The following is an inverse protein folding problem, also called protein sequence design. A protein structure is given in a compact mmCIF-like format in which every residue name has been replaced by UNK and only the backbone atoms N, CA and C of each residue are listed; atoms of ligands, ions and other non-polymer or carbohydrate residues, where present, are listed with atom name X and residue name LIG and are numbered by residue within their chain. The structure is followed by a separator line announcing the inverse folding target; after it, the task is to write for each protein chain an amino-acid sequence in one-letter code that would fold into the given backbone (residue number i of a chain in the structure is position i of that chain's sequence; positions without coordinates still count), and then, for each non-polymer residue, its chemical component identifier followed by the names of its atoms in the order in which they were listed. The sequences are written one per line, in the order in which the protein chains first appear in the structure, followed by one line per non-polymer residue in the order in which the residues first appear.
data_IF_911213829089
#
_entry.id   IF_911213829089
#
_cell.length_a   1.000
_cell.length_b   1.000
_cell.length_c   1.000
_cell.angle_alpha   90.00
_cell.angle_beta   90.00
_cell.angle_gamma   90.00
#
_symmetry.space_group_name_H-M   'P 1'
#
loop_
_entity.id
_entity.type
_entity.pdbx_description
1 polymer ?
#
# COMPACT_ATOMS: atom_id res chain seq x y z
N UNK A 1 -46.96 -78.15 -33.12
CA UNK A 1 -46.03 -79.17 -33.82
C UNK A 1 -45.39 -79.04 -32.54
N UNK A 2 -44.76 -80.46 -32.09
CA UNK A 2 -43.80 -81.30 -30.70
C UNK A 2 -42.76 -80.60 -30.50
N UNK A 3 -43.53 -80.86 -28.40
CA UNK A 3 -42.04 -81.76 -27.38
C UNK A 3 -41.31 -80.21 -27.10
N UNK A 4 -41.36 -79.97 -25.60
CA UNK A 4 -41.34 -80.86 -24.95
C UNK A 4 -40.02 -81.38 -24.16
N UNK A 5 -39.21 -80.80 -22.74
CA UNK A 5 -38.68 -81.83 -21.79
C UNK A 5 -37.54 -81.28 -21.53
N UNK A 6 -37.30 -80.71 -20.08
CA UNK A 6 -36.32 -80.81 -18.97
C UNK A 6 -35.80 -81.82 -18.76
N UNK A 7 -34.61 -82.30 -17.63
CA UNK A 7 -34.17 -81.05 -16.62
C UNK A 7 -32.12 -81.72 -16.25
N UNK A 8 -31.63 -81.25 -15.68
CA UNK A 8 -31.17 -81.46 -14.44
C UNK A 8 -29.44 -80.72 -14.30
N UNK A 9 -29.35 -79.98 -13.01
CA UNK A 9 -28.68 -80.04 -12.26
C UNK A 9 -27.94 -80.84 -11.05
N UNK A 10 -26.69 -81.23 -10.46
CA UNK A 10 -25.53 -80.35 -9.90
C UNK A 10 -24.31 -81.00 -9.50
N UNK A 11 -23.04 -80.25 -9.36
CA UNK A 11 -21.76 -80.99 -8.98
C UNK A 11 -20.58 -79.64 -8.61
N UNK A 12 -20.59 -79.35 -6.97
CA UNK A 12 -19.43 -78.37 -6.76
C UNK A 12 -18.53 -79.79 -6.46
N UNK A 13 -17.17 -80.00 -5.65
CA UNK A 13 -15.93 -78.30 -5.77
C UNK A 13 -14.65 -78.83 -5.89
N UNK A 14 -13.70 -77.90 -5.73
CA UNK A 14 -12.39 -78.36 -5.11
C UNK A 14 -11.33 -77.44 -5.68
N UNK A 15 -10.71 -76.23 -4.64
CA UNK A 15 -9.49 -75.98 -4.45
C UNK A 15 -8.45 -76.51 -4.58
N UNK A 16 -6.95 -76.75 -4.20
CA UNK A 16 -5.92 -75.42 -3.56
C UNK A 16 -4.87 -75.10 -4.27
N UNK A 17 -4.02 -74.17 -3.99
CA UNK A 17 -2.73 -73.81 -3.27
C UNK A 17 -1.66 -73.51 -4.58
N UNK A 18 -1.08 -72.26 -4.59
CA UNK A 18 -0.41 -71.71 -3.21
C UNK A 18 1.00 -70.82 -4.06
N UNK A 19 1.08 -69.93 -3.96
CA UNK A 19 2.93 -69.29 -2.60
C UNK A 19 3.06 -67.58 -3.17
N UNK A 20 2.81 -67.72 -1.77
CA UNK A 20 4.05 -66.04 -1.44
C UNK A 20 5.56 -65.95 -2.13
N UNK A 21 5.66 -64.67 -1.90
CA UNK A 21 7.49 -64.01 -1.61
C UNK A 21 6.88 -62.26 -0.93
N UNK A 22 7.35 -62.64 0.14
CA UNK A 22 7.75 -62.02 1.30
C UNK A 22 8.78 -61.17 0.50
N UNK A 23 9.61 -59.91 0.89
CA UNK A 23 9.23 -58.85 2.22
C UNK A 23 9.60 -57.62 2.08
N UNK A 24 9.84 -56.52 3.06
CA UNK A 24 9.70 -55.07 2.66
C UNK A 24 11.83 -54.90 3.03
N UNK A 25 12.44 -53.89 3.16
CA UNK A 25 11.80 -52.51 3.69
C UNK A 25 12.61 -51.16 3.12
N UNK A 26 11.63 -50.08 2.81
CA UNK A 26 12.72 -48.44 3.28
C UNK A 26 13.68 -47.81 1.70
N UNK A 27 13.11 -46.81 1.36
CA UNK A 27 13.74 -46.05 1.02
C UNK A 27 13.03 -44.25 0.79
N UNK A 28 13.62 -43.94 1.69
CA UNK A 28 13.23 -42.41 1.98
C UNK A 28 13.36 -41.60 0.56
N UNK A 29 12.80 -41.04 -0.10
CA UNK A 29 13.10 -39.69 -0.86
C UNK A 29 11.65 -38.68 -0.91
N UNK A 30 11.77 -38.36 0.19
CA UNK A 30 11.22 -36.46 -0.26
C UNK A 30 10.38 -35.89 -1.17
N UNK A 31 9.24 -36.13 -1.14
CA UNK A 31 7.46 -35.27 -1.94
C UNK A 31 8.18 -33.57 -1.40
N UNK A 32 9.18 -32.86 -2.07
CA UNK A 32 9.18 -31.66 -1.80
C UNK A 32 7.69 -30.60 -2.15
N UNK A 33 7.12 -29.95 -0.96
CA UNK A 33 6.06 -29.38 -1.24
C UNK A 33 6.01 -28.13 -2.59
N UNK A 34 5.46 -27.92 -3.50
CA UNK A 34 5.42 -27.15 -4.55
C UNK A 34 4.98 -26.10 -3.66
N UNK A 35 5.64 -24.84 -3.72
CA UNK A 35 6.04 -23.57 -3.07
C UNK A 35 4.80 -22.56 -3.78
N UNK A 36 3.99 -22.40 -2.61
CA UNK A 36 2.73 -21.32 -3.28
C UNK A 36 3.16 -19.94 -2.61
N UNK A 37 4.44 -19.43 -3.39
CA UNK A 37 4.06 -18.03 -3.15
C UNK A 37 5.13 -17.24 -4.40
N UNK A 38 4.69 -16.72 -5.15
CA UNK A 38 5.30 -15.51 -5.30
C UNK A 38 4.25 -14.11 -5.70
N UNK A 39 2.84 -14.07 -5.31
CA UNK A 39 2.09 -13.02 -5.87
C UNK A 39 2.41 -11.64 -4.72
N UNK A 40 2.33 -11.85 -3.93
CA UNK A 40 2.97 -11.14 -2.30
C UNK A 40 3.95 -10.35 -2.52
N UNK A 41 5.00 -11.05 -3.13
CA UNK A 41 6.43 -10.42 -3.39
C UNK A 41 6.13 -9.38 -4.63
N UNK A 42 5.43 -10.06 -5.80
CA UNK A 42 5.25 -8.68 -7.13
C UNK A 42 4.60 -7.26 -6.35
N UNK A 43 3.44 -7.52 -5.48
CA UNK A 43 2.92 -6.15 -5.07
C UNK A 43 3.78 -5.43 -4.61
N UNK A 44 5.11 -5.64 -3.34
CA UNK A 44 5.70 -5.15 -2.54
C UNK A 44 6.63 -4.96 -3.76
N UNK A 45 7.14 -5.19 -4.90
CA UNK A 45 8.30 -4.90 -5.65
C UNK A 45 7.80 -3.95 -6.32
N UNK A 46 6.19 -4.06 -7.16
CA UNK A 46 5.79 -2.83 -7.75
C UNK A 46 5.57 -1.50 -7.21
N UNK A 47 5.35 -1.85 -6.05
CA UNK A 47 5.43 -0.54 -5.19
C UNK A 47 6.81 0.30 -5.02
N UNK A 48 8.12 -0.65 -5.06
CA UNK A 48 8.75 0.19 -5.00
C UNK A 48 9.98 0.88 -6.32
N UNK A 49 8.83 0.77 -7.15
CA UNK A 49 9.37 1.50 -8.62
C UNK A 49 8.94 2.70 -8.73
N UNK A 50 9.67 3.75 -8.40
CA UNK A 50 9.19 5.22 -8.76
C UNK A 50 7.98 5.57 -8.61
N UNK A 51 7.15 5.49 -8.35
CA UNK A 51 5.72 6.21 -8.63
C UNK A 51 5.31 6.59 -7.44
N UNK A 52 5.81 6.73 -5.80
CA UNK A 52 5.06 7.09 -4.82
C UNK A 52 3.80 6.15 -4.80
N UNK A 53 3.35 7.08 -2.97
CA UNK A 53 1.74 6.30 -2.88
C UNK A 53 0.79 6.71 -3.89
N UNK A 54 0.87 7.88 -4.50
CA UNK A 54 -0.43 7.92 -5.58
C UNK A 54 -0.36 7.14 -6.78
N UNK A 55 0.79 6.79 -6.73
CA UNK A 55 0.68 5.64 -7.92
C UNK A 55 0.42 4.34 -7.51
N UNK A 56 0.34 3.64 -6.43
CA UNK A 56 -0.09 2.50 -5.84
C UNK A 56 -1.66 2.85 -5.47
N UNK A 57 -1.90 4.12 -5.26
CA UNK A 57 -3.19 4.22 -4.92
C UNK A 57 -4.18 3.47 -6.17
N UNK A 58 -3.55 4.32 -7.45
CA UNK A 58 -4.72 4.34 -8.68
C UNK A 58 -4.47 2.72 -9.02
N UNK A 59 -3.06 1.81 -8.96
CA UNK A 59 -3.26 0.68 -9.49
C UNK A 59 -3.90 -0.04 -8.43
N UNK A 60 -4.24 0.30 -7.23
CA UNK A 60 -5.09 -0.50 -6.21
C UNK A 60 -6.50 -0.09 -6.95
N UNK A 61 -7.04 1.12 -6.93
CA UNK A 61 -8.29 1.39 -7.63
C UNK A 61 -8.47 0.60 -8.94
N UNK A 62 -7.77 0.55 -10.06
CA UNK A 62 -7.79 -0.10 -11.18
C UNK A 62 -7.86 -1.52 -11.05
N UNK A 63 -6.93 -2.44 -10.08
CA UNK A 63 -7.28 -3.94 -10.57
C UNK A 63 -8.10 -3.91 -9.05
N UNK A 64 -8.87 -3.31 -8.17
CA UNK A 64 -9.79 -3.49 -7.61
C UNK A 64 -11.06 -3.81 -8.64
N UNK A 65 -11.23 -3.18 -9.77
CA UNK A 65 -12.77 -2.96 -10.31
C UNK A 65 -12.21 -4.65 -11.30
N UNK A 66 -10.84 -5.14 -11.19
CA UNK A 66 -10.55 -6.55 -12.24
C UNK A 66 -10.79 -7.94 -10.90
N UNK A 67 -10.83 -7.60 -10.20
CA UNK A 67 -10.53 -8.34 -8.56
C UNK A 67 -12.03 -8.45 -8.20
N UNK A 68 -12.74 -7.85 -8.20
CA UNK A 68 -14.28 -7.74 -7.64
C UNK A 68 -15.25 -8.00 -8.55
N UNK A 69 -15.63 -8.90 -8.74
CA UNK A 69 -16.95 -9.27 -9.49
C UNK A 69 -18.02 -8.31 -9.19
N UNK A 70 -18.47 -7.61 -10.58
CA UNK A 70 -19.36 -6.52 -10.66
C UNK A 70 -18.94 -4.97 -10.51
N UNK A 71 -17.54 -4.91 -9.90
CA UNK A 71 -17.27 -3.86 -9.96
C UNK A 71 -17.01 -2.84 -11.32
N UNK A 72 -17.52 -1.68 -11.99
CA UNK A 72 -17.34 -0.86 -13.15
C UNK A 72 -16.37 -0.09 -12.89
N UNK A 73 -16.03 0.72 -11.46
CA UNK A 73 -15.18 1.95 -11.15
C UNK A 73 -14.93 2.02 -9.76
N UNK A 74 -14.06 2.09 -9.19
CA UNK A 74 -13.27 2.17 -8.18
C UNK A 74 -12.98 3.54 -7.45
N UNK A 75 -12.91 3.78 -6.34
CA UNK A 75 -12.29 4.94 -5.57
C UNK A 75 -11.77 4.77 -4.64
N UNK A 76 -10.77 5.61 -3.96
CA UNK A 76 -10.19 5.32 -2.86
C UNK A 76 -10.77 6.69 -1.88
N UNK A 77 -11.22 6.69 -0.71
CA UNK A 77 -11.17 8.03 0.05
C UNK A 77 -10.49 7.55 1.28
N UNK A 78 -10.15 8.34 1.83
CA UNK A 78 -9.75 9.18 3.09
C UNK A 78 -10.04 10.22 3.91
N UNK A 79 -9.73 10.21 5.34
CA UNK A 79 -9.96 11.13 5.75
C UNK A 79 -8.37 12.05 6.13
N UNK A 80 -8.35 13.21 6.02
CA UNK A 80 -7.10 14.32 6.24
C UNK A 80 -7.15 15.35 6.80
N UNK A 81 -7.19 15.91 8.18
CA UNK A 81 -7.78 16.84 9.14
C UNK A 81 -8.95 17.04 9.20
N UNK A 82 -9.70 15.98 9.68
CA UNK A 82 -11.49 16.17 9.58
C UNK A 82 -11.94 16.19 8.37
N UNK A 83 -11.45 16.34 7.07
CA UNK A 83 -12.10 16.41 5.83
C UNK A 83 -11.68 15.00 4.74
N UNK A 84 -13.31 14.59 4.49
CA UNK A 84 -12.79 13.12 3.59
C UNK A 84 -12.61 13.77 1.98
N UNK A 85 -11.50 12.93 1.72
CA UNK A 85 -10.99 13.16 0.24
C UNK A 85 -10.77 12.28 -0.31
N UNK A 86 -11.30 11.93 -2.18
CA UNK A 86 -11.05 10.92 -2.67
C UNK A 86 -9.75 11.46 -3.57
N UNK A 87 -8.38 10.08 -2.79
CA UNK A 87 -7.39 10.56 -3.39
C UNK A 87 -7.07 9.35 -4.52
N UNK A 88 -7.52 8.38 -4.85
CA UNK A 88 -8.07 7.61 -6.28
C UNK A 88 -8.99 6.88 -7.13
N UNK A 89 -9.12 6.92 -7.82
CA UNK A 89 -9.91 6.40 -8.94
C UNK A 89 -9.49 6.28 -9.94
N UNK A 90 -10.48 4.98 -10.15
CA UNK A 90 -10.70 4.39 -11.84
C UNK A 90 -11.00 5.76 -13.12
N UNK A 91 -10.58 5.62 -14.17
CA UNK A 91 -11.19 6.50 -15.17
C UNK A 91 -12.21 5.84 -15.90
N UNK A 92 -13.43 6.99 -15.97
CA UNK A 92 -14.92 6.90 -16.13
C UNK A 92 -15.59 6.99 -15.13
N UNK A 93 -15.03 6.81 -13.84
CA UNK A 93 -16.16 6.52 -12.55
C UNK A 93 -16.99 8.42 -12.77
N UNK A 94 -18.18 8.60 -12.76
CA UNK A 94 -19.19 9.82 -12.87
C UNK A 94 -18.66 10.76 -11.42
N UNK A 95 -17.92 11.92 -12.28
CA UNK A 95 -17.30 12.49 -11.21
C UNK A 95 -18.54 13.65 -10.21
N UNK A 96 -18.08 13.33 -9.22
CA UNK A 96 -18.46 13.93 -7.54
C UNK A 96 -19.19 13.22 -7.19
N UNK A 97 -19.17 11.65 -7.08
CA UNK A 97 -20.48 10.60 -6.36
C UNK A 97 -19.76 10.77 -5.09
N UNK A 98 -18.57 10.71 -4.89
CA UNK A 98 -17.71 10.78 -3.11
C UNK A 98 -18.02 12.09 -2.65
N UNK A 99 -17.82 13.40 -3.96
CA UNK A 99 -17.91 14.45 -3.38
C UNK A 99 -19.41 14.93 -2.76
N UNK A 100 -20.58 14.11 -3.37
CA UNK A 100 -21.85 14.37 -3.01
C UNK A 100 -21.69 13.98 -1.63
N UNK A 101 -21.19 12.68 -1.00
CA UNK A 101 -21.24 12.00 0.35
C UNK A 101 -20.68 12.97 1.38
N UNK A 102 -19.55 13.78 0.80
CA UNK A 102 -19.02 14.77 1.72
C UNK A 102 -19.66 15.57 2.16
N UNK A 103 -19.82 16.67 1.05
CA UNK A 103 -21.78 17.64 1.31
C UNK A 103 -22.53 17.40 2.06
N UNK A 104 -22.72 16.46 2.05
CA UNK A 104 -24.06 15.63 3.03
C UNK A 104 -23.36 15.22 4.12
N UNK A 105 -22.75 15.08 4.64
CA UNK A 105 -21.60 15.08 5.50
C UNK A 105 -22.23 13.16 5.57
N UNK A 106 -22.78 12.56 5.21
CA UNK A 106 -22.89 10.95 5.30
C UNK A 106 -23.36 10.29 3.71
N UNK A 107 -23.63 9.24 3.86
CA UNK A 107 -22.91 8.72 2.62
C UNK A 107 -22.48 6.89 2.97
N UNK A 108 -22.65 5.89 1.77
CA UNK A 108 -21.95 4.47 2.46
C UNK A 108 -20.45 4.82 2.43
N UNK A 109 -19.97 5.71 1.87
CA UNK A 109 -18.10 6.11 2.03
C UNK A 109 -17.97 6.91 3.55
N UNK A 110 -18.67 7.69 3.43
CA UNK A 110 -18.70 8.10 4.98
C UNK A 110 -18.93 7.66 5.81
N UNK A 111 -19.71 6.39 6.04
CA UNK A 111 -20.11 5.84 6.72
C UNK A 111 -19.22 4.65 6.89
N UNK A 112 -18.39 3.95 5.98
CA UNK A 112 -17.64 2.81 6.00
C UNK A 112 -16.00 3.47 6.55
N UNK A 113 -16.09 5.00 6.29
CA UNK A 113 -14.43 5.61 6.70
C UNK A 113 -14.95 5.47 8.66
N UNK A 114 -16.06 5.94 9.14
CA UNK A 114 -16.66 6.10 10.17
C UNK A 114 -16.91 5.30 11.77
N UNK A 115 -17.36 4.29 10.26
CA UNK A 115 -17.62 2.95 11.36
C UNK A 115 -16.79 1.67 11.43
N UNK A 116 -16.08 1.96 10.69
CA UNK A 116 -14.77 0.28 10.14
C UNK A 116 -16.00 -0.84 9.67
N UNK A 117 -17.15 -0.51 9.12
CA UNK A 117 -18.10 -1.20 8.63
C UNK A 117 -18.18 -1.17 7.34
N UNK A 118 -18.49 -2.54 6.98
CA UNK A 118 -18.64 -2.36 5.42
C UNK A 118 -20.10 -1.82 5.44
N UNK A 119 -20.65 -0.77 4.36
CA UNK A 119 -21.72 -0.31 3.63
C UNK A 119 -21.94 -0.81 2.36
N UNK A 120 -23.34 -1.49 2.22
CA UNK A 120 -23.73 -2.13 0.62
C UNK A 120 -25.35 -1.39 0.65
N UNK A 121 -25.31 -0.75 -1.01
CA UNK A 121 -26.44 -0.70 -1.10
C UNK A 121 -26.68 -1.33 -2.64
N UNK A 122 -27.77 -2.63 -2.51
CA UNK A 122 -27.78 -3.84 -3.51
C UNK A 122 -28.72 -2.81 -4.48
N UNK A 123 -29.22 -2.00 -4.87
CA UNK A 123 -29.85 -1.08 -5.26
C UNK A 123 -30.49 0.40 -4.62
N UNK A 124 -29.68 1.56 -5.87
CA UNK A 124 -30.16 2.80 -4.92
C UNK A 124 -31.32 3.06 -5.34
N UNK A 125 -32.27 2.59 -6.33
CA UNK A 125 -33.56 2.87 -6.06
C UNK A 125 -34.50 2.89 -4.78
N UNK A 126 -33.95 1.32 -4.13
CA UNK A 126 -34.45 1.33 -2.97
C UNK A 126 -33.60 2.02 -1.69
N UNK A 127 -32.83 2.88 -2.02
CA UNK A 127 -32.05 3.31 -0.37
C UNK A 127 -32.99 4.41 0.21
N UNK A 128 -33.09 3.99 1.32
CA UNK A 128 -33.78 4.94 2.19
C UNK A 128 -33.02 5.78 3.40
N UNK A 129 -31.70 4.98 3.22
CA UNK A 129 -30.55 5.60 4.49
C UNK A 129 -29.74 6.83 3.87
N UNK A 130 -29.71 6.67 2.55
CA UNK A 130 -29.22 7.97 2.21
C UNK A 130 -29.75 8.63 0.63
N UNK A 131 -31.04 9.32 0.93
CA UNK A 131 -31.89 9.38 -0.16
C UNK A 131 -31.30 10.38 -1.44
N UNK A 132 -30.64 11.53 -0.40
CA UNK A 132 -29.92 12.54 -1.49
C UNK A 132 -28.71 12.24 -2.51
N UNK A 133 -27.97 11.41 -1.57
CA UNK A 133 -26.99 10.84 -2.19
C UNK A 133 -27.29 9.07 -3.40
N UNK A 134 -28.30 8.48 -2.90
CA UNK A 134 -29.20 7.97 -3.94
C UNK A 134 -29.80 8.16 -5.14
N UNK A 135 -30.49 9.66 -4.53
CA UNK A 135 -31.07 10.49 -6.19
C UNK A 135 -29.56 10.86 -6.94
N UNK A 136 -28.55 11.60 -6.95
CA UNK A 136 -27.65 11.70 -7.37
C UNK A 136 -26.77 11.08 -7.86
N UNK A 137 -26.59 9.70 -7.45
CA UNK A 137 -25.83 8.76 -7.75
C UNK A 137 -26.60 7.79 -9.30
N UNK A 138 -28.11 7.79 -8.86
CA UNK A 138 -29.12 7.68 -10.05
C UNK A 138 -28.87 8.31 -11.08
N UNK A 139 -28.87 9.54 -11.04
CA UNK A 139 -28.79 10.51 -11.77
C UNK A 139 -27.45 10.51 -12.71
N UNK A 140 -26.45 9.78 -12.02
CA UNK A 140 -25.39 9.27 -13.10
C UNK A 140 -25.19 8.49 -13.41
N UNK A 141 -26.46 7.36 -13.03
CA UNK A 141 -26.41 6.13 -13.81
C UNK A 141 -25.71 4.95 -12.82
N UNK A 142 -25.31 5.06 -11.85
CA UNK A 142 -25.30 4.19 -10.61
C UNK A 142 -26.15 3.42 -10.14
N UNK A 143 -26.26 2.44 -10.19
CA UNK A 143 -27.37 1.22 -9.37
C UNK A 143 -26.80 0.74 -8.55
N UNK A 144 -25.81 0.18 -8.19
CA UNK A 144 -24.96 -0.19 -6.91
C UNK A 144 -23.70 0.54 -6.18
N UNK A 145 -23.46 0.23 -4.88
CA UNK A 145 -22.79 0.71 -4.60
C UNK A 145 -22.01 -0.07 -3.36
N UNK A 146 -20.73 -0.39 -2.95
CA UNK A 146 -20.07 -0.99 -1.95
C UNK A 146 -18.79 -0.38 -1.58
N UNK A 147 -19.26 -0.15 -0.29
CA UNK A 147 -17.79 0.52 0.58
C UNK A 147 -17.50 -0.08 1.23
N UNK A 148 -15.74 -0.08 1.55
CA UNK A 148 -15.40 -1.39 2.75
C UNK A 148 -14.18 -0.33 3.10
N UNK A 149 -13.92 -0.60 4.94
CA UNK A 149 -12.96 0.15 5.15
C UNK A 149 -11.58 -0.56 4.79
N UNK A 150 -10.80 0.66 5.04
CA UNK A 150 -9.48 0.07 4.80
C UNK A 150 -8.81 0.83 5.81
N UNK A 151 -7.87 -0.41 6.52
CA UNK A 151 -7.15 -0.14 7.73
C UNK A 151 -5.61 0.85 7.44
N UNK A 152 -5.65 1.80 7.65
CA UNK A 152 -4.53 2.72 7.18
C UNK A 152 -3.79 2.97 8.57
N UNK A 153 -2.92 2.56 8.88
CA UNK A 153 -1.99 3.19 9.88
C UNK A 153 -1.62 4.21 10.13
N UNK A 154 -2.64 5.48 11.15
CA UNK A 154 -2.34 6.23 11.21
C UNK A 154 -3.16 7.55 10.92
N UNK A 155 -4.12 7.10 10.09
CA UNK A 155 -5.53 7.42 9.70
C UNK A 155 -6.58 6.68 9.81
N UNK A 156 -7.40 6.62 10.13
CA UNK A 156 -8.41 6.57 11.61
C UNK A 156 -9.87 5.95 10.40
N UNK A 157 -10.03 6.60 9.37
CA UNK A 157 -10.85 7.24 8.26
C UNK A 157 -10.39 7.02 6.95
N UNK A 158 -10.51 5.51 6.16
CA UNK A 158 -10.63 5.54 4.97
C UNK A 158 -11.11 3.58 4.35
N UNK A 159 -11.60 4.42 3.23
CA UNK A 159 -12.82 3.68 2.63
C UNK A 159 -11.99 3.07 1.28
N UNK A 160 -12.55 1.99 0.15
CA UNK A 160 -12.33 1.39 -0.88
C UNK A 160 -13.81 1.25 -1.10
N UNK A 161 -14.24 1.89 -2.47
CA UNK A 161 -15.42 2.09 -2.75
C UNK A 161 -16.10 1.67 -4.12
N UNK A 162 -16.83 0.93 -4.47
CA UNK A 162 -16.84 0.35 -5.94
C UNK A 162 -18.19 0.78 -6.29
N UNK A 163 -18.76 1.02 -7.38
CA UNK A 163 -19.86 1.56 -8.14
C UNK A 163 -20.01 0.36 -8.93
N UNK A 164 -21.56 0.00 -9.60
CA UNK A 164 -21.56 -0.65 -10.57
C UNK A 164 -23.38 0.03 -11.28
N UNK A 165 -23.49 0.20 -12.32
CA UNK A 165 -24.76 0.79 -12.91
C UNK A 165 -25.82 -0.68 -12.93
N UNK A 166 -25.58 -1.91 -12.69
CA UNK A 166 -25.97 -2.95 -12.75
C UNK A 166 -26.59 -2.92 -10.73
N UNK A 167 -27.99 -2.94 -10.34
CA UNK A 167 -28.63 -3.35 -9.29
C UNK A 167 -27.64 -4.72 -9.01
N UNK A 168 -27.67 -5.38 -7.51
CA UNK A 168 -27.25 -6.47 -6.67
C UNK A 168 -25.75 -6.93 -7.41
N UNK A 169 -24.81 -5.87 -7.91
CA UNK A 169 -23.50 -6.19 -8.79
C UNK A 169 -23.00 -7.00 -7.89
N UNK A 170 -22.76 -6.70 -6.53
CA UNK A 170 -21.83 -7.07 -5.70
C UNK A 170 -22.31 -8.16 -4.48
N UNK A 171 -23.80 -8.74 -4.58
CA UNK A 171 -23.70 -10.02 -3.89
C UNK A 171 -23.33 -11.31 -3.78
N UNK A 172 -22.58 -11.53 -4.68
CA UNK A 172 -21.53 -12.38 -4.97
C UNK A 172 -19.92 -12.09 -4.60
N UNK A 173 -19.61 -10.89 -4.76
CA UNK A 173 -18.38 -10.42 -4.73
C UNK A 173 -17.67 -9.98 -3.59
N UNK A 174 -18.51 -9.95 -2.23
CA UNK A 174 -18.41 -9.25 -1.28
C UNK A 174 -17.39 -9.25 -0.29
N UNK A 175 -17.12 -10.41 -0.31
CA UNK A 175 -15.82 -11.23 0.41
C UNK A 175 -14.54 -11.34 -0.54
N UNK A 176 -14.34 -11.05 -1.56
CA UNK A 176 -13.88 -10.75 -2.63
C UNK A 176 -13.48 -9.27 -2.42
N UNK A 177 -14.22 -8.71 -2.43
CA UNK A 177 -14.12 -6.92 -2.04
C UNK A 177 -13.32 -6.59 -0.50
N UNK A 178 -13.73 -7.72 0.52
CA UNK A 178 -13.49 -7.68 2.22
C UNK A 178 -11.70 -7.84 1.73
N UNK A 179 -11.16 -9.36 1.15
CA UNK A 179 -10.20 -9.85 1.01
C UNK A 179 -9.09 -8.70 0.47
N UNK A 180 -9.46 -8.05 -0.61
CA UNK A 180 -9.11 -7.21 -1.71
C UNK A 180 -8.67 -6.09 -0.92
N UNK A 181 -9.47 -5.41 -0.11
CA UNK A 181 -9.58 -3.92 0.75
C UNK A 181 -8.17 -4.55 1.57
N UNK A 182 -8.48 -5.71 2.64
CA UNK A 182 -7.25 -6.03 3.38
C UNK A 182 -5.95 -5.80 3.11
N UNK A 183 -5.90 -6.64 1.83
CA UNK A 183 -4.69 -6.81 0.91
C UNK A 183 -4.12 -5.22 0.42
N UNK A 184 -4.96 -4.25 0.20
CA UNK A 184 -5.25 -3.00 -0.35
C UNK A 184 -4.29 -1.94 1.14
N UNK A 185 -4.83 -2.49 2.15
CA UNK A 185 -4.60 -1.99 3.73
C UNK A 185 -3.27 -2.01 4.09
N UNK A 186 -2.61 -3.41 3.73
CA UNK A 186 -1.64 -4.06 3.93
C UNK A 186 -0.20 -3.47 3.35
N UNK A 187 -0.76 -3.25 1.42
CA UNK A 187 -0.36 -2.36 0.80
C UNK A 187 0.04 -0.79 0.95
N UNK A 188 -0.74 -0.43 1.37
CA UNK A 188 -0.89 0.81 1.57
C UNK A 188 -0.02 1.42 3.03
N UNK A 189 0.11 0.61 3.81
CA UNK A 189 1.06 0.69 5.50
C UNK A 189 2.34 0.63 4.90
N UNK A 190 2.58 -0.48 4.02
CA UNK A 190 3.61 -0.82 3.72
C UNK A 190 4.52 0.50 2.86
N UNK A 191 3.81 1.08 2.09
CA UNK A 191 4.04 2.25 1.34
C UNK A 191 4.62 3.28 2.00
N UNK A 192 3.55 3.76 3.25
CA UNK A 192 3.67 5.00 3.86
C UNK A 192 4.68 4.28 5.04
N UNK A 193 5.12 3.30 5.62
CA UNK A 193 6.16 2.84 6.38
C UNK A 193 7.82 3.49 5.64
N UNK A 194 7.24 2.66 4.33
CA UNK A 194 8.53 3.23 3.08
C UNK A 194 8.99 4.60 3.48
N UNK A 195 7.82 5.54 3.09
CA UNK A 195 7.94 6.65 3.05
C UNK A 195 8.91 7.90 4.02
N UNK A 196 7.98 7.16 5.70
CA UNK A 196 8.19 7.73 6.75
C UNK A 196 9.92 6.85 7.11
N UNK A 197 10.08 6.22 6.86
CA UNK A 197 11.55 5.51 6.89
C UNK A 197 12.67 6.44 6.07
N UNK A 198 12.65 6.85 4.89
CA UNK A 198 13.05 7.73 4.15
C UNK A 198 13.06 8.91 4.22
N UNK A 199 11.90 9.56 4.60
CA UNK A 199 11.88 10.84 5.35
C UNK A 199 12.82 11.30 6.25
N UNK A 200 12.80 10.15 7.49
CA UNK A 200 13.33 10.04 8.74
C UNK A 200 15.21 10.25 7.99
N UNK A 201 15.62 9.12 7.22
CA UNK A 201 16.73 8.89 6.80
C UNK A 201 17.09 10.38 6.34
N UNK A 202 16.31 10.71 5.05
CA UNK A 202 16.83 12.15 4.94
C UNK A 202 17.47 13.20 6.13
N UNK A 203 16.01 13.17 7.17
CA UNK A 203 16.53 14.25 8.14
C UNK A 203 17.78 14.09 8.71
N UNK A 204 17.89 12.91 9.41
CA UNK A 204 18.85 12.52 9.86
C UNK A 204 20.62 12.70 9.03
N UNK A 205 20.68 11.92 7.47
CA UNK A 205 21.41 12.54 6.84
C UNK A 205 21.39 13.87 6.64
N UNK A 206 20.32 14.96 6.42
CA UNK A 206 20.46 16.36 6.30
C UNK A 206 21.49 16.51 7.80
N UNK A 207 21.17 16.58 8.93
CA UNK A 207 21.79 16.68 10.58
C UNK A 207 23.06 16.38 10.12
N UNK A 208 23.25 15.10 9.75
CA UNK A 208 24.81 14.36 10.21
C UNK A 208 25.44 15.55 9.25
N UNK A 209 25.23 16.13 8.04
CA UNK A 209 26.18 16.83 6.77
C UNK A 209 25.90 17.96 7.53
N UNK A 210 24.84 18.59 8.06
CA UNK A 210 24.91 19.79 9.06
C UNK A 210 25.84 20.26 9.64
N UNK A 211 26.24 18.84 11.08
CA UNK A 211 27.51 18.74 12.03
C UNK A 211 28.52 18.49 11.11
N UNK A 212 29.07 17.73 10.02
CA UNK A 212 30.25 17.77 9.25
C UNK A 212 30.29 19.22 9.02
N UNK A 213 29.38 19.72 8.16
CA UNK A 213 29.68 21.24 7.54
C UNK A 213 30.48 22.59 9.03
N UNK A 214 29.37 22.18 10.01
CA UNK A 214 29.86 23.05 11.60
C UNK A 214 30.97 22.59 11.76
N UNK A 215 31.69 21.46 12.11
CA UNK A 215 32.53 20.77 12.57
C UNK A 215 33.99 21.24 11.89
N UNK A 216 33.99 21.20 10.29
CA UNK A 216 34.63 21.54 9.35
C UNK A 216 35.05 23.24 9.71
N UNK A 217 33.97 24.34 9.49
CA UNK A 217 33.96 25.44 10.07
C UNK A 217 34.50 25.66 11.18
N UNK A 218 34.42 25.14 12.75
CA UNK A 218 35.03 25.11 13.78
C UNK A 218 36.28 24.74 13.68
N UNK A 219 36.74 23.87 12.77
CA UNK A 219 38.30 23.67 12.54
C UNK A 219 39.44 24.41 11.78
N UNK A 220 38.66 25.03 10.78
CA UNK A 220 38.71 26.68 10.31
C UNK A 220 39.05 27.32 11.03
N UNK A 221 38.15 28.08 11.64
CA UNK A 221 38.37 29.16 12.66
C UNK A 221 39.40 29.26 13.84
N UNK A 222 39.41 27.66 14.31
CA UNK A 222 40.83 27.15 15.05
C UNK A 222 41.61 27.91 14.95
N UNK A 223 42.11 27.70 13.54
CA UNK A 223 43.01 27.48 12.57
C UNK A 223 43.57 28.68 11.95
N UNK A 224 42.73 30.14 12.16
CA UNK A 224 42.59 31.01 11.53
C UNK A 224 42.69 31.85 12.69
N UNK A 225 41.93 31.91 13.84
CA UNK A 225 42.16 32.87 15.13
C UNK A 225 43.04 31.88 16.18
N UNK A 226 43.27 31.37 16.13
CA UNK A 226 43.95 30.36 17.14
C UNK A 226 43.39 29.72 18.68
N UNK A 227 42.05 29.68 18.12
CA UNK A 227 40.92 29.55 19.84
C UNK A 227 40.55 28.36 19.68
N UNK A 228 40.50 28.13 20.81
CA UNK A 228 39.87 26.53 21.15
C UNK A 228 38.44 26.43 20.34
N UNK A 229 37.41 25.05 20.27
CA UNK A 229 36.47 24.77 19.58
C UNK A 229 35.90 25.31 20.23
N UNK A 230 35.33 25.50 21.58
CA UNK A 230 34.23 25.94 21.73
C UNK A 230 34.01 27.80 22.32
N UNK A 231 35.02 28.19 21.67
CA UNK A 231 35.54 29.84 21.58
C UNK A 231 35.25 29.85 19.98
N UNK A 232 35.35 28.88 19.17
CA UNK A 232 34.81 28.79 17.29
C UNK A 232 33.84 29.13 17.40
N UNK A 233 33.04 28.00 17.91
CA UNK A 233 31.06 27.31 18.16
C UNK A 233 30.68 28.51 18.64
N UNK A 234 30.59 29.23 19.62
CA UNK A 234 30.23 30.60 19.81
C UNK A 234 29.91 31.86 19.68
N UNK A 235 31.70 31.69 18.83
CA UNK A 235 31.44 32.58 17.46
C UNK A 235 30.90 32.48 16.37
N UNK A 236 30.63 31.21 16.23
CA UNK A 236 29.85 30.92 14.81
C UNK A 236 28.40 31.18 15.41
N UNK A 237 28.07 30.46 16.54
CA UNK A 237 26.57 30.84 16.91
C UNK A 237 26.19 32.61 16.93
N UNK A 238 26.93 33.44 18.06
CA UNK A 238 26.45 34.98 17.66
C UNK A 238 26.62 35.23 16.39
N UNK A 239 27.19 34.62 15.46
CA UNK A 239 27.54 35.52 13.70
C UNK A 239 25.96 34.96 13.17
N UNK A 240 25.39 33.76 13.11
CA UNK A 240 24.54 32.66 12.84
C UNK A 240 22.76 33.54 13.69
N UNK A 241 22.97 34.29 14.61
CA UNK A 241 22.19 34.91 15.48
C UNK A 241 21.98 36.49 15.07
N UNK A 242 23.26 37.51 15.01
CA UNK A 242 23.16 38.57 14.51
C UNK A 242 22.72 38.48 12.87
N UNK A 243 23.29 37.57 11.95
CA UNK A 243 23.01 37.72 10.68
C UNK A 243 21.47 37.25 9.97
N UNK A 244 21.06 36.80 11.61
CA UNK A 244 19.47 36.15 11.37
C UNK A 244 19.66 34.38 10.14
N UNK A 245 20.65 33.60 9.85
CA UNK A 245 20.51 33.10 9.24
C UNK A 245 20.79 31.63 10.27
N UNK A 246 20.28 31.01 9.50
CA UNK A 246 20.34 29.19 9.35
C UNK A 246 22.29 28.61 9.64
N UNK A 247 22.35 28.55 11.19
CA UNK A 247 23.93 28.17 11.24
C UNK A 247 24.84 27.11 10.45
N UNK A 248 24.12 26.36 9.69
CA UNK A 248 24.13 25.31 8.92
C UNK A 248 25.06 26.12 7.53
N UNK A 249 24.08 27.01 7.35
CA UNK A 249 24.18 28.02 5.89
C UNK A 249 25.18 28.52 5.82
N UNK A 250 25.66 29.25 7.05
CA UNK A 250 26.57 30.24 7.51
C UNK A 250 28.29 29.59 7.55
N UNK A 251 27.98 28.42 8.14
CA UNK A 251 29.50 27.38 8.38
C UNK A 251 29.33 26.76 6.64
N UNK A 252 28.32 26.39 5.56
CA UNK A 252 28.83 25.98 4.92
C UNK A 252 29.69 27.21 3.46
N UNK A 253 29.17 28.48 3.97
CA UNK A 253 29.71 29.33 3.15
C UNK A 253 30.86 29.96 3.45
N UNK A 254 31.01 29.62 5.24
CA UNK A 254 32.72 29.65 4.85
C UNK A 254 33.95 28.69 4.83
N UNK A 255 33.21 27.30 4.64
CA UNK A 255 33.88 26.23 4.21
C UNK A 255 34.13 26.51 2.73
N UNK A 256 32.96 26.69 1.74
CA UNK A 256 33.37 26.89 0.43
C UNK A 256 34.10 28.33 0.55
N UNK A 257 34.31 29.46 1.12
CA UNK A 257 35.04 30.54 0.51
C UNK A 257 36.75 30.01 0.49
N UNK A 258 36.92 28.99 1.72
CA UNK A 258 38.07 28.48 2.46
C UNK A 258 38.97 27.66 0.92
N UNK A 259 37.71 26.79 0.57
CA UNK A 259 38.21 26.07 -0.44
C UNK A 259 38.30 27.05 -1.72
N UNK A 260 37.42 27.77 -2.26
CA UNK A 260 37.68 28.66 -3.41
C UNK A 260 38.69 29.77 -3.43
N UNK A 261 39.39 29.73 -2.21
CA UNK A 261 40.42 30.32 -2.24
C UNK A 261 41.97 29.94 -1.99
N UNK A 262 41.74 28.37 -2.47
CA UNK A 262 43.23 27.69 -2.25
C UNK A 262 44.10 27.74 -3.94
N UNK A 263 45.50 28.52 -3.72
CA UNK A 263 46.37 28.67 -4.93
C UNK A 263 47.04 27.20 -5.08
N UNK A 264 46.59 26.31 -6.25
CA UNK A 264 47.25 25.75 -6.61
C UNK A 264 49.20 25.13 -5.88
N UNK A 265 49.84 24.73 -5.01
CA UNK A 265 51.23 24.02 -4.68
C UNK A 265 51.63 24.05 -6.46
N UNK A 266 52.16 25.05 -6.76
CA UNK A 266 53.49 25.28 -7.68
C UNK A 266 54.53 24.68 -7.15
N UNK A 267 55.02 23.13 -7.21
CA UNK A 267 56.65 22.99 -6.86
C UNK A 267 57.24 23.66 -7.70
N UNK A 268 57.94 24.62 -6.44
CA UNK A 268 59.75 24.75 -7.15
C UNK A 268 60.24 23.87 -6.93
N UNK A 269 60.96 23.82 -8.54
CA UNK A 269 62.31 22.94 -7.99
C UNK A 269 63.48 23.02 -7.60
N UNK A 270 64.07 22.26 -6.80
CA UNK A 270 65.55 21.78 -6.65
C UNK A 270 66.22 20.79 -7.04
#
# INVERSE_FOLDING_TARGET
MRLSADPADPADPADPADHDHHADPAHLNERQPRATAPESATLHQALAGTGGLDTLLRDLTDRAVLAVAGAEACSITVRRDGRLLTVAGTGGLPSGLDQRQYENGDGPCVRAADSDAEQHAPDLSEEDRWPTYAAYALSKGVRSVLAVPLAVDGETDAALNLYATTEGAFHGSREAARAFAANASDAVNAALRIERERASAGDVRTALLSRSVIDQAIGILMAQERCTAQTALDTLRRVSQDANIKLRDLCGDLVARTTDGAPGRASQRR
#
